data_IF_697304744974
#
_entry.id   IF_697304744974
#
_cell.length_a   1.000
_cell.length_b   1.000
_cell.length_c   1.000
_cell.angle_alpha   90.00
_cell.angle_beta   90.00
_cell.angle_gamma   90.00
#
_symmetry.space_group_name_H-M   'P 1'
#
loop_
_entity.id
_entity.type
_entity.pdbx_description
1 polymer ?
#
# COMPACT_ATOMS: atom_id res chain seq x y z
N UNK A 1 -4.26 11.54 9.04
CA UNK A 1 -4.61 11.02 7.49
C UNK A 1 -5.43 11.46 7.17
N UNK A 2 -5.95 12.15 5.77
CA UNK A 2 -7.18 13.19 5.21
C UNK A 2 -7.93 11.98 4.86
N UNK A 3 -7.39 11.02 3.55
CA UNK A 3 -8.12 10.47 2.98
C UNK A 3 -7.76 9.13 2.06
N UNK A 4 -8.25 8.13 2.14
CA UNK A 4 -7.28 6.84 1.37
C UNK A 4 -7.64 7.48 -0.65
N UNK A 5 -6.56 6.89 -1.25
CA UNK A 5 -6.64 7.28 -2.81
C UNK A 5 -6.80 6.13 -3.01
N UNK A 6 -6.16 5.33 -2.86
CA UNK A 6 -5.91 3.65 -3.45
C UNK A 6 -5.58 3.00 -2.32
N UNK A 7 -5.50 2.02 -3.39
CA UNK A 7 -4.93 1.17 -1.41
C UNK A 7 -3.06 0.80 -1.65
N UNK A 8 -2.95 1.51 -2.05
CA UNK A 8 -1.50 1.68 -1.43
C UNK A 8 -0.45 3.56 -1.52
N UNK A 9 -1.96 4.25 -1.57
CA UNK A 9 -1.67 5.57 -1.56
C UNK A 9 -2.92 5.85 -1.06
N UNK A 10 -2.11 6.92 0.38
CA UNK A 10 -2.77 8.04 0.96
C UNK A 10 -2.38 9.19 1.05
N UNK A 11 -2.94 10.57 1.32
CA UNK A 11 -3.13 11.89 1.99
C UNK A 11 -3.31 12.04 3.12
N UNK A 12 -2.12 12.60 3.35
CA UNK A 12 -1.64 12.56 5.06
C UNK A 12 -1.77 14.72 5.10
N UNK A 13 -1.84 15.13 6.07
CA UNK A 13 -1.94 16.50 6.24
C UNK A 13 -0.28 16.56 7.61
N UNK A 14 0.52 17.01 6.85
CA UNK A 14 2.05 17.42 7.23
C UNK A 14 1.88 19.16 7.09
N UNK A 15 1.93 19.11 8.75
CA UNK A 15 2.18 21.05 9.09
C UNK A 15 0.54 21.50 8.36
N UNK A 16 0.65 22.54 7.34
CA UNK A 16 -0.72 22.98 7.28
C UNK A 16 -0.92 22.86 5.39
N UNK A 17 -0.44 21.25 5.38
CA UNK A 17 0.06 21.40 3.27
C UNK A 17 -0.47 19.71 3.58
N UNK A 18 -1.30 18.90 2.71
CA UNK A 18 -1.92 18.25 2.26
C UNK A 18 -0.42 17.12 1.78
N UNK A 19 0.26 16.06 1.86
CA UNK A 19 0.77 15.20 0.92
C UNK A 19 0.13 14.33 0.48
N UNK A 20 0.62 13.76 -0.92
CA UNK A 20 0.56 12.26 -1.00
C UNK A 20 1.38 11.33 -0.83
N UNK A 21 0.79 10.44 -0.01
CA UNK A 21 1.91 9.15 -0.19
C UNK A 21 1.82 8.34 -0.61
N UNK A 22 3.01 7.20 -1.50
CA UNK A 22 2.98 6.49 -1.92
C UNK A 22 3.54 5.30 -0.96
N UNK A 23 2.95 4.38 -0.89
CA UNK A 23 3.35 3.40 0.26
C UNK A 23 4.52 2.93 -0.41
N UNK A 24 6.20 2.32 0.49
CA UNK A 24 7.54 1.99 -0.55
C UNK A 24 7.05 0.21 -0.75
N UNK A 25 7.35 -0.66 -1.39
CA UNK A 25 7.36 -1.50 -1.23
C UNK A 25 6.44 -2.70 -1.59
N UNK A 26 5.47 -2.06 -1.89
CA UNK A 26 3.81 -2.54 -2.39
C UNK A 26 3.15 -1.53 -3.29
N UNK A 27 2.62 -3.06 -4.19
CA UNK A 27 1.36 -2.74 -4.94
C UNK A 27 0.25 -3.39 -5.00
N UNK A 28 -1.23 -2.69 -4.51
CA UNK A 28 -1.98 -3.01 -4.70
C UNK A 28 -2.64 -3.25 -5.98
N UNK A 29 -3.66 -3.94 -6.29
CA UNK A 29 -4.69 -4.14 -7.23
C UNK A 29 -5.28 -2.68 -8.23
N UNK A 30 -5.19 -1.68 -9.34
CA UNK A 30 -5.86 -0.66 -9.49
C UNK A 30 -6.72 -0.34 -9.95
N UNK A 31 -7.57 0.95 -8.64
CA UNK A 31 -9.19 1.08 -8.52
C UNK A 31 -9.21 2.55 -9.52
N UNK A 32 -8.02 3.60 -9.54
CA UNK A 32 -7.81 4.81 -10.28
C UNK A 32 -7.72 5.03 -11.81
N UNK A 33 -7.39 4.06 -12.17
CA UNK A 33 -6.43 4.52 -13.69
C UNK A 33 -7.24 5.04 -14.57
N UNK A 34 -7.21 6.12 -15.24
CA UNK A 34 -8.44 6.67 -16.48
C UNK A 34 -8.25 5.55 -17.83
N UNK A 35 -7.02 4.51 -17.76
CA UNK A 35 -6.95 4.09 -18.68
C UNK A 35 -7.23 2.50 -19.08
N UNK A 36 -7.28 2.23 -17.88
CA UNK A 36 -7.09 0.75 -17.15
C UNK A 36 -8.70 0.27 -16.54
N UNK A 37 -9.36 -0.73 -16.29
CA UNK A 37 -10.62 -1.21 -15.29
C UNK A 37 -10.22 -1.40 -14.41
N UNK A 38 -10.93 -1.52 -13.18
CA UNK A 38 -10.59 -1.61 -11.93
C UNK A 38 -10.00 -3.37 -11.71
N UNK A 39 -9.24 -3.08 -11.28
CA UNK A 39 -8.65 -4.95 -11.35
C UNK A 39 -8.86 -5.67 -9.84
N UNK A 40 -9.23 -6.94 -10.19
CA UNK A 40 -9.00 -7.90 -9.06
C UNK A 40 -8.62 -7.62 -7.00
N UNK A 41 -9.40 -7.43 -6.33
CA UNK A 41 -9.29 -6.72 -5.13
C UNK A 41 -8.79 -5.74 -5.53
N UNK A 42 -8.80 -4.68 -5.61
CA UNK A 42 -8.39 -3.50 -6.09
C UNK A 42 -9.71 -2.45 -5.00
N UNK A 43 -10.62 -2.78 -5.01
CA UNK A 43 -11.77 -2.44 -3.78
C UNK A 43 -11.42 -2.65 -2.73
N UNK A 44 -11.32 -3.97 -2.39
CA UNK A 44 -10.95 -4.99 -1.14
C UNK A 44 -9.43 -4.47 -0.37
N UNK A 45 -8.65 -3.86 -1.03
CA UNK A 45 -7.45 -3.34 -0.68
C UNK A 45 -7.35 -2.16 -0.17
N UNK A 46 -8.37 -1.17 -0.62
CA UNK A 46 -8.41 0.33 -0.98
C UNK A 46 -9.60 0.30 0.68
N UNK A 47 -10.56 -0.55 0.36
CA UNK A 47 -11.49 -0.64 1.88
C UNK A 47 -10.52 -0.72 2.89
N UNK A 48 -10.01 -1.83 3.25
CA UNK A 48 -8.80 -2.49 3.82
C UNK A 48 -8.00 -1.56 4.57
N UNK A 49 -7.32 -0.61 3.64
CA UNK A 49 -6.58 0.39 4.27
C UNK A 49 -7.40 1.38 5.15
N UNK A 50 -8.41 2.02 4.30
CA UNK A 50 -9.77 2.94 4.77
C UNK A 50 -10.01 2.64 6.16
N UNK A 51 -9.86 1.40 6.40
CA UNK A 51 -10.25 0.97 7.85
C UNK A 51 -9.30 0.96 8.69
N UNK A 52 -7.89 0.38 8.16
CA UNK A 52 -7.05 0.57 9.37
C UNK A 52 -6.09 2.23 9.38
N UNK A 53 -6.41 2.98 8.38
CA UNK A 53 -5.81 4.38 8.86
C UNK A 53 -7.76 5.34 8.28
N UNK A 54 -8.50 4.97 8.94
CA UNK A 54 -9.72 6.21 8.86
C UNK A 54 -9.37 7.60 8.99
N UNK A 55 -10.00 8.55 8.57
CA UNK A 55 -9.42 9.88 9.06
C UNK A 55 -9.23 10.45 9.96
N UNK A 56 -8.30 11.43 10.30
CA UNK A 56 -8.17 11.53 11.47
C UNK A 56 -6.75 10.52 12.04
N UNK A 57 -6.71 9.56 11.62
CA UNK A 57 -5.42 8.72 12.34
C UNK A 57 -4.21 9.39 12.19
N UNK A 58 -3.60 9.18 13.16
CA UNK A 58 -2.21 9.47 13.02
C UNK A 58 -1.19 8.30 12.37
N UNK A 59 -0.66 9.16 11.87
CA UNK A 59 0.51 7.88 11.15
C UNK A 59 1.59 8.54 11.22
N UNK A 60 2.98 7.47 11.34
CA UNK A 60 4.21 7.98 10.99
C UNK A 60 5.10 7.34 9.80
N UNK A 61 5.64 8.40 9.71
CA UNK A 61 6.14 8.29 7.85
C UNK A 61 7.55 8.17 8.27
N UNK A 62 8.24 6.78 7.58
CA UNK A 62 9.65 6.47 7.74
C UNK A 62 9.91 6.61 5.83
N UNK A 63 10.94 7.48 6.02
CA UNK A 63 11.86 7.73 4.36
C UNK A 63 12.65 6.57 4.41
N UNK A 64 12.81 6.19 2.98
CA UNK A 64 14.51 5.35 2.87
C UNK A 64 15.29 6.32 1.99
N UNK A 65 15.65 6.17 0.83
CA UNK A 65 16.95 6.63 0.38
C UNK A 65 15.86 7.77 -0.10
N UNK A 66 14.91 7.47 -0.94
CA UNK A 66 14.60 8.94 -2.11
C UNK A 66 12.88 9.25 -1.21
N UNK A 67 12.95 10.40 -0.95
CA UNK A 67 12.51 11.06 -0.33
C UNK A 67 10.74 11.28 -1.52
N UNK A 68 10.19 11.78 -2.58
CA UNK A 68 9.51 11.00 -3.57
C UNK A 68 9.83 10.84 -5.09
N UNK A 69 8.85 10.23 -5.83
CA UNK A 69 8.59 9.77 -6.86
C UNK A 69 9.02 11.11 -8.32
N UNK A 70 8.16 10.30 -9.16
CA UNK A 70 8.65 11.13 -10.70
C UNK A 70 7.29 12.07 -10.81
N UNK A 71 6.10 11.49 -9.73
CA UNK A 71 5.03 12.26 -9.86
C UNK A 71 4.92 12.99 -9.02
N UNK A 72 6.23 13.42 -8.11
CA UNK A 72 5.90 14.60 -6.45
C UNK A 72 5.41 13.74 -5.25
N UNK A 73 4.96 12.24 -5.61
CA UNK A 73 4.17 11.49 -4.46
C UNK A 73 5.61 11.36 -3.21
N UNK A 74 4.91 11.72 -2.12
CA UNK A 74 6.30 11.22 -0.85
C UNK A 74 6.37 9.75 -0.79
N UNK A 75 7.18 9.07 -0.70
CA UNK A 75 7.30 7.57 -0.56
C UNK A 75 8.43 7.35 1.00
N UNK A 76 6.88 6.80 1.45
CA UNK A 76 7.43 6.17 2.78
C UNK A 76 6.84 4.96 3.24
N UNK A 77 7.08 4.01 4.22
CA UNK A 77 6.86 3.27 5.16
C UNK A 77 5.94 3.67 5.80
N UNK A 78 4.30 3.58 6.07
CA UNK A 78 3.62 4.27 7.13
C UNK A 78 3.66 3.15 8.41
N UNK A 79 3.08 3.68 9.59
CA UNK A 79 3.38 3.41 10.67
C UNK A 79 1.52 3.88 11.12
N UNK A 80 1.08 2.93 12.28
CA UNK A 80 0.19 3.84 12.96
C UNK A 80 0.37 4.04 14.07
N UNK A 81 0.13 5.40 14.27
CA UNK A 81 0.87 5.53 15.57
C UNK A 81 0.27 5.05 16.97
N UNK A 82 -0.92 5.02 16.99
CA UNK A 82 -1.57 4.60 18.02
C UNK A 82 -0.95 2.93 18.64
N UNK A 83 -0.75 2.25 17.82
CA UNK A 83 0.23 1.02 18.18
C UNK A 83 1.02 0.39 17.18
N UNK A 84 1.97 1.18 16.45
CA UNK A 84 2.88 1.05 15.73
C UNK A 84 2.75 -0.22 14.56
N UNK A 85 1.37 -0.18 14.35
CA UNK A 85 1.10 -1.22 13.19
C UNK A 85 1.65 -0.73 11.79
N UNK A 86 2.26 -1.62 11.52
CA UNK A 86 3.25 -1.51 10.06
C UNK A 86 2.16 -1.77 8.86
N UNK A 87 1.69 -0.35 8.59
CA UNK A 87 0.67 -0.40 7.39
C UNK A 87 1.30 -1.64 6.29
N UNK A 88 2.23 -1.28 5.68
CA UNK A 88 3.31 -1.81 4.74
C UNK A 88 2.54 -3.13 4.34
N UNK A 89 3.43 -3.61 5.99
CA UNK A 89 3.70 -5.19 5.89
C UNK A 89 2.39 -5.94 6.24
N UNK A 90 0.94 -4.87 7.01
CA UNK A 90 -0.23 -5.63 7.18
C UNK A 90 -0.83 -5.90 5.35
N UNK A 91 -0.94 -4.55 4.82
CA UNK A 91 -1.08 -5.43 3.20
C UNK A 91 -0.58 -6.38 2.58
N UNK A 92 0.56 -6.82 2.71
CA UNK A 92 1.40 -7.79 2.46
C UNK A 92 1.27 -8.99 2.98
N UNK A 93 0.97 -9.20 4.47
CA UNK A 93 0.58 -10.17 4.92
C UNK A 93 -1.04 -10.83 4.81
N UNK A 94 -1.95 -9.94 4.20
CA UNK A 94 -3.58 -9.96 4.25
C UNK A 94 -3.78 -10.31 2.86
N UNK A 95 -2.72 -10.13 1.46
CA UNK A 95 -3.09 -10.58 0.72
C UNK A 95 -3.89 -9.25 -0.30
N UNK A 96 -3.07 -8.32 -0.02
CA UNK A 96 -3.93 -7.10 -0.46
C UNK A 96 -2.81 -6.81 -1.63
N UNK A 97 -1.54 -7.01 -1.63
CA UNK A 97 -0.83 -6.20 -2.49
C UNK A 97 0.49 -6.86 -3.04
N UNK A 98 1.04 -7.30 -4.21
CA UNK A 98 2.20 -7.98 -4.47
C UNK A 98 3.57 -6.80 -3.80
N UNK A 99 4.61 -7.39 -3.79
CA UNK A 99 5.83 -7.03 -4.22
C UNK A 99 6.01 -6.01 -4.53
N UNK A 100 6.74 -4.59 -4.64
CA UNK A 100 7.15 -3.85 -5.79
C UNK A 100 8.55 -3.26 -5.13
N UNK A 101 9.82 -4.29 -4.79
CA UNK A 101 11.11 -3.23 -4.82
C UNK A 101 11.32 -2.64 -6.07
N UNK A 102 11.92 -1.46 -5.21
CA UNK A 102 12.44 -0.05 -6.52
C UNK A 102 13.80 0.08 -5.61
N UNK A 103 14.68 -0.02 -6.22
CA UNK A 103 16.04 0.41 -5.59
C UNK A 103 16.01 2.32 -6.05
N UNK A 104 16.60 2.65 -4.66
CA UNK A 104 17.64 2.17 -3.83
C UNK A 104 16.67 2.09 -2.53
N UNK A 105 15.03 2.30 -2.39
CA UNK A 105 14.49 2.04 -1.53
C UNK A 105 13.83 0.58 -0.81
N UNK A 106 15.29 0.01 -0.90
CA UNK A 106 14.88 -1.63 -0.16
C UNK A 106 15.16 -1.67 1.21
N UNK A 107 14.99 -0.96 1.99
CA UNK A 107 15.21 -1.32 3.46
C UNK A 107 14.78 -2.23 4.20
N UNK A 108 13.15 -2.34 3.73
CA UNK A 108 11.98 -3.38 4.33
C UNK A 108 12.20 -4.66 3.37
N UNK A 109 12.46 -4.32 2.15
CA UNK A 109 12.23 -5.18 0.97
C UNK A 109 12.02 -6.69 1.24
N UNK A 110 13.19 -7.36 2.35
CA UNK A 110 13.68 -8.81 2.48
C UNK A 110 11.79 -9.32 3.08
N UNK A 111 11.45 -8.19 4.33
CA UNK A 111 10.68 -8.46 5.13
C UNK A 111 9.21 -8.62 4.24
N UNK A 112 8.80 -7.47 3.65
CA UNK A 112 8.10 -7.35 2.54
C UNK A 112 7.71 -8.93 1.59
N UNK A 113 9.11 -9.03 1.39
CA UNK A 113 8.77 -9.91 0.27
C UNK A 113 8.19 -10.85 0.93
N UNK A 114 8.92 -11.49 1.82
CA UNK A 114 8.70 -12.85 2.72
C UNK A 114 6.78 -12.92 3.14
N UNK A 115 6.65 -12.14 3.99
CA UNK A 115 5.12 -11.58 3.53
C UNK A 115 4.23 -11.84 2.62
N UNK A 116 4.48 -11.65 1.20
CA UNK A 116 3.87 -11.46 -0.12
C UNK A 116 4.13 -13.02 -0.51
N UNK A 117 5.51 -13.45 -0.49
CA UNK A 117 5.45 -15.05 -0.69
C UNK A 117 4.43 -15.98 0.29
N UNK A 118 4.77 -15.59 1.75
CA UNK A 118 3.77 -16.43 2.55
C UNK A 118 1.82 -16.32 2.47
N UNK A 119 1.66 -15.30 1.85
CA UNK A 119 0.74 -14.82 1.15
C UNK A 119 -0.14 -15.50 0.61
N UNK A 120 1.21 -15.45 -0.78
CA UNK A 120 0.71 -16.53 -1.90
C UNK A 120 0.91 -17.83 -2.24
N UNK A 121 1.29 -18.59 -0.69
CA UNK A 121 1.66 -19.57 -0.71
C UNK A 121 0.09 -20.61 -0.01
N UNK A 122 -0.53 -19.24 0.65
CA UNK A 122 -1.62 -19.74 1.67
C UNK A 122 -3.19 -19.37 0.39
N UNK A 123 -2.47 -19.06 -0.68
CA UNK A 123 -3.35 -18.68 -1.26
C UNK A 123 -4.64 -16.95 -0.47
N UNK A 124 -4.10 -16.25 0.25
CA UNK A 124 -4.44 -15.16 1.06
C UNK A 124 -4.87 -14.27 0.21
N UNK A 125 -5.96 -13.57 0.55
CA UNK A 125 -6.34 -12.28 -0.60
C UNK A 125 -6.42 -12.61 -1.75
N UNK A 126 -6.15 -11.30 -2.75
CA UNK A 126 -5.70 -11.71 -4.13
C UNK A 126 -5.01 -12.99 -5.02
N UNK A 127 -4.57 -13.38 -3.87
CA UNK A 127 -3.69 -14.62 -4.27
C UNK A 127 -4.68 -15.86 -4.68
N UNK A 128 -5.92 -16.01 -3.51
CA UNK A 128 -6.82 -16.67 -3.77
C UNK A 128 -7.63 -16.47 -4.95
N UNK A 129 -8.36 -15.43 -3.88
CA UNK A 129 -10.00 -14.36 -5.18
C UNK A 129 -9.43 -14.33 -6.55
N UNK A 130 -8.33 -13.81 -6.95
CA UNK A 130 -7.88 -13.47 -8.39
C UNK A 130 -7.12 -14.48 -9.21
N UNK A 131 -6.25 -15.55 -8.31
CA UNK A 131 -5.04 -16.20 -8.97
C UNK A 131 -3.98 -14.89 -9.21
N UNK A 132 -3.60 -13.91 -8.73
CA UNK A 132 -2.60 -13.22 -8.62
C UNK A 132 -2.73 -11.74 -9.12
N UNK A 133 -1.92 -11.15 -9.21
CA UNK A 133 -2.29 -9.38 -9.79
C UNK A 133 -2.56 -9.28 -11.14
N UNK A 134 -2.79 -8.09 -11.23
CA UNK A 134 -3.08 -7.84 -13.04
C UNK A 134 -4.85 -8.55 -13.80
N UNK A 135 -5.32 -8.79 -12.79
CA UNK A 135 -6.83 -9.42 -13.42
C UNK A 135 -7.60 -8.65 -13.14
N UNK A 136 -8.57 -8.31 -14.29
CA UNK A 136 -9.65 -7.87 -14.38
C UNK A 136 -10.71 -7.78 -13.24
N UNK A 137 -11.43 -7.02 -12.44
CA UNK A 137 -12.28 -7.53 -11.41
C UNK A 137 -13.80 -8.23 -12.35
N UNK A 138 -14.15 -9.01 -11.90
CA UNK A 138 -15.46 -9.89 -12.95
C UNK A 138 -16.72 -8.80 -12.10
#
# INVERSE_FOLDING_TARGET
>A
MVRVVDGDTIVVRLGDRDEKVRLIGVDTPETKSPTKPVQCFGKEASAHLSELLAPGTAVRLERDATERDVYGRLLAYVYRQSDGLFVNLDLAEGGYADILPIAPNLAHADELRAAVDAAHRQDTGLWGTCGGPGHPAS
#
